data_IF_272723308486
#
_entry.id   IF_272723308486
#
_cell.length_a   1.000
_cell.length_b   1.000
_cell.length_c   1.000
_cell.angle_alpha   90.00
_cell.angle_beta   90.00
_cell.angle_gamma   90.00
#
_symmetry.space_group_name_H-M   'P 1'
#
loop_
_entity.id
_entity.type
_entity.pdbx_description
1 polymer ?
#
# COMPACT_ATOMS: atom_id res chain seq x y z
N UNK A 1 24.79 30.41 -25.36
CA UNK A 1 25.58 29.88 -23.89
C UNK A 1 24.49 28.68 -23.22
N UNK A 2 23.40 29.32 -22.83
CA UNK A 2 22.80 27.86 -22.16
C UNK A 2 22.22 27.09 -23.13
N UNK A 3 21.76 27.20 -24.63
CA UNK A 3 21.42 26.27 -25.54
C UNK A 3 22.59 24.94 -25.64
N UNK A 4 23.72 25.03 -25.92
CA UNK A 4 24.67 24.65 -25.91
C UNK A 4 25.28 23.77 -24.97
N UNK A 5 25.36 24.12 -23.90
CA UNK A 5 25.12 23.49 -22.41
C UNK A 5 24.31 22.53 -22.33
N UNK A 6 22.87 22.82 -22.63
CA UNK A 6 21.47 21.99 -22.67
C UNK A 6 22.05 20.75 -23.76
N UNK A 7 22.42 20.85 -24.91
CA UNK A 7 22.67 19.85 -25.67
C UNK A 7 23.93 19.22 -26.04
N UNK A 8 24.49 19.47 -24.97
CA UNK A 8 25.91 18.80 -24.99
C UNK A 8 25.58 17.71 -23.54
N UNK A 9 24.20 17.88 -22.67
CA UNK A 9 24.90 16.86 -21.43
C UNK A 9 23.79 15.96 -21.93
N UNK A 10 24.36 14.81 -21.88
CA UNK A 10 24.25 13.55 -21.95
C UNK A 10 23.49 13.06 -20.35
N UNK A 11 22.47 13.19 -20.02
CA UNK A 11 21.52 12.74 -18.96
C UNK A 11 21.88 11.27 -18.62
N UNK A 12 22.35 10.65 -17.62
CA UNK A 12 23.23 9.56 -17.36
C UNK A 12 21.60 8.78 -16.53
N UNK A 13 20.46 8.35 -17.27
CA UNK A 13 19.50 7.93 -16.78
C UNK A 13 19.65 6.32 -16.31
N UNK A 14 19.74 6.22 -14.55
CA UNK A 14 19.80 5.10 -14.43
C UNK A 14 18.19 4.75 -14.35
N UNK A 15 17.92 3.85 -15.01
CA UNK A 15 16.72 2.89 -14.82
C UNK A 15 16.63 1.49 -14.02
N UNK A 16 16.02 1.20 -13.15
CA UNK A 16 15.99 -0.29 -12.63
C UNK A 16 14.86 -0.53 -13.08
N UNK A 17 14.56 -1.72 -13.60
CA UNK A 17 13.39 -2.44 -13.88
C UNK A 17 12.89 -3.03 -12.56
N UNK A 18 11.12 -2.70 -12.42
CA UNK A 18 10.30 -3.10 -11.35
C UNK A 18 9.54 -4.09 -12.34
N UNK A 19 9.81 -5.39 -11.56
CA UNK A 19 8.39 -6.36 -12.26
C UNK A 19 7.43 -6.93 -11.53
N UNK A 20 6.23 -6.70 -11.54
CA UNK A 20 5.35 -7.01 -10.89
C UNK A 20 5.55 -8.77 -10.54
N UNK A 21 5.70 -9.41 -9.40
CA UNK A 21 5.55 -11.24 -9.54
C UNK A 21 4.45 -11.13 -8.72
N UNK A 22 3.60 -12.44 -9.32
CA UNK A 22 2.17 -12.61 -9.05
C UNK A 22 3.15 -13.41 -7.05
N UNK A 23 1.86 -13.20 -6.17
CA UNK A 23 1.86 -13.90 -4.88
C UNK A 23 1.35 -15.24 -4.81
N UNK A 24 2.62 -15.94 -3.51
CA UNK A 24 2.18 -17.12 -3.73
C UNK A 24 0.61 -17.72 -3.23
N UNK A 25 0.07 -17.89 -3.57
CA UNK A 25 -1.42 -19.01 -3.93
C UNK A 25 -1.54 -19.02 -1.76
N UNK A 26 -2.63 -18.27 -1.70
CA UNK A 26 -3.14 -18.67 -0.15
C UNK A 26 -2.43 -16.98 0.46
N UNK A 27 -1.16 -16.25 0.19
CA UNK A 27 -1.05 -15.01 0.71
C UNK A 27 -1.97 -13.98 0.01
N UNK A 28 -2.70 -13.22 1.07
CA UNK A 28 -3.06 -12.03 0.55
C UNK A 28 -2.51 -10.70 0.58
N UNK A 29 -2.57 -10.16 -0.59
CA UNK A 29 -1.97 -8.79 -0.62
C UNK A 29 -3.23 -7.57 -0.03
N UNK A 30 -2.07 -6.76 1.30
CA UNK A 30 -2.72 -5.87 1.35
C UNK A 30 -2.23 -4.00 1.14
N UNK A 31 -2.71 -3.30 0.03
CA UNK A 31 -2.56 -2.19 -0.02
C UNK A 31 -3.31 -1.19 0.80
N UNK A 32 -2.88 -0.11 1.02
CA UNK A 32 -3.12 1.21 2.03
C UNK A 32 -2.75 2.43 1.54
N UNK A 33 -3.31 3.54 1.96
CA UNK A 33 -3.30 4.67 1.33
C UNK A 33 -3.77 5.25 2.53
N UNK A 34 -3.48 6.75 3.11
CA UNK A 34 -3.66 7.85 3.68
C UNK A 34 -3.57 9.10 2.94
N UNK A 35 -4.14 10.06 3.19
CA UNK A 35 -4.26 11.39 2.86
C UNK A 35 -4.89 12.41 3.78
N UNK A 36 -4.38 13.58 3.26
CA UNK A 36 -4.54 14.64 4.18
C UNK A 36 -4.53 15.68 3.33
N UNK A 37 -5.69 17.29 3.17
CA UNK A 37 -5.27 18.32 3.34
C UNK A 37 -4.55 19.11 2.85
N UNK A 38 -3.89 18.57 3.78
CA UNK A 38 -2.73 19.14 4.70
C UNK A 38 -1.40 18.72 5.38
N UNK A 39 -0.82 19.79 6.16
CA UNK A 39 0.49 19.20 7.06
C UNK A 39 0.16 19.68 8.75
N UNK A 40 -0.56 19.89 9.49
CA UNK A 40 -1.83 18.84 9.29
C UNK A 40 -3.12 19.03 9.21
N UNK A 41 -4.38 18.27 8.18
CA UNK A 41 -5.51 18.97 7.83
C UNK A 41 -6.56 17.75 8.04
N UNK A 42 -7.92 17.53 7.77
CA UNK A 42 -8.49 16.71 7.34
C UNK A 42 -7.86 16.10 6.59
N UNK A 43 -8.05 14.68 6.95
CA UNK A 43 -7.44 13.18 6.79
C UNK A 43 -7.96 12.14 6.71
N UNK A 44 -7.81 10.93 6.01
CA UNK A 44 -8.35 10.11 5.94
C UNK A 44 -7.42 8.76 5.28
N UNK A 45 -7.96 7.58 5.65
CA UNK A 45 -7.35 6.25 5.10
C UNK A 45 -8.22 5.54 4.64
N UNK A 46 -7.04 4.50 3.88
CA UNK A 46 -7.90 3.30 3.00
C UNK A 46 -7.24 1.79 3.06
N UNK A 47 -7.83 0.83 3.62
CA UNK A 47 -7.08 -0.62 2.71
C UNK A 47 -7.67 -0.83 1.72
N UNK A 48 -7.22 -1.91 1.01
CA UNK A 48 -7.81 -2.95 0.01
C UNK A 48 -6.83 -4.18 -0.01
N UNK A 49 -7.64 -5.30 0.08
CA UNK A 49 -7.13 -6.82 0.16
C UNK A 49 -7.65 -7.34 -1.10
N UNK A 50 -6.32 -7.89 -1.57
CA UNK A 50 -6.45 -9.13 -3.21
C UNK A 50 -6.04 -10.25 -2.69
N UNK A 51 -6.72 -11.41 -3.51
CA UNK A 51 -5.74 -12.66 -3.28
C UNK A 51 -4.64 -12.76 -4.46
N UNK A 52 -4.14 -13.96 -4.63
CA UNK A 52 -2.86 -14.28 -5.47
C UNK A 52 -3.01 -13.67 -5.99
N UNK A 53 -4.09 -13.77 -7.55
CA UNK A 53 -4.63 -13.72 -8.56
C UNK A 53 -4.87 -12.03 -8.68
N UNK A 54 -4.81 -11.13 -7.53
CA UNK A 54 -5.22 -9.34 -8.03
C UNK A 54 -6.39 -9.51 -7.62
N UNK A 55 -7.51 -10.22 -7.79
CA UNK A 55 -8.93 -9.93 -7.53
C UNK A 55 -9.16 -9.44 -6.15
N UNK A 56 -10.03 -8.71 -6.73
CA UNK A 56 -10.74 -8.05 -4.79
C UNK A 56 -10.87 -8.93 -4.18
N UNK A 57 -10.74 -8.75 -2.74
CA UNK A 57 -11.37 -9.65 -1.54
C UNK A 57 -12.54 -8.93 -0.61
N UNK A 58 -11.61 -7.85 -0.55
CA UNK A 58 -12.32 -6.71 0.54
C UNK A 58 -11.28 -5.16 0.59
N UNK A 59 -12.52 -4.24 0.81
CA UNK A 59 -11.73 -2.36 1.14
C UNK A 59 -12.70 -1.80 2.44
N UNK A 60 -12.00 -1.22 2.72
CA UNK A 60 -12.52 0.09 4.23
C UNK A 60 -11.95 1.10 3.92
N UNK A 61 -12.54 1.96 4.66
CA UNK A 61 -11.62 3.78 4.87
C UNK A 61 -12.12 4.58 5.57
N UNK A 62 -11.20 5.21 6.14
CA UNK A 62 -11.49 5.66 7.74
C UNK A 62 -11.30 6.54 7.71
N UNK A 63 -12.46 7.84 8.24
CA UNK A 63 -11.94 9.01 8.72
C UNK A 63 -11.25 9.41 9.95
N UNK A 64 -9.93 10.18 9.66
CA UNK A 64 -9.19 10.34 10.88
C UNK A 64 -9.20 12.13 11.39
N UNK A 65 -10.22 12.47 11.54
CA UNK A 65 -10.04 13.86 11.38
C UNK A 65 -8.37 14.69 11.16
N UNK A 66 -8.24 15.55 11.98
CA UNK A 66 -6.85 16.27 11.44
C UNK A 66 -5.56 15.51 11.94
N UNK A 67 -5.10 15.19 11.15
CA UNK A 67 -3.65 14.39 11.00
C UNK A 67 -2.76 15.24 9.91
N UNK A 68 -1.48 15.11 9.67
CA UNK A 68 0.07 14.98 9.09
C UNK A 68 -0.29 13.98 7.69
N UNK A 69 0.12 14.48 6.93
CA UNK A 69 0.13 13.47 5.75
C UNK A 69 0.81 12.11 6.23
N UNK A 70 2.07 11.93 6.77
CA UNK A 70 2.38 11.01 7.17
C UNK A 70 2.08 9.80 8.37
N UNK A 71 1.06 10.37 9.48
CA UNK A 71 0.22 10.22 10.38
C UNK A 71 -1.12 9.44 9.95
N UNK A 72 -1.83 10.08 8.79
CA UNK A 72 -2.31 9.32 8.11
C UNK A 72 -1.94 8.39 7.00
N UNK A 73 -1.16 7.84 6.32
CA UNK A 73 -0.44 7.04 5.55
C UNK A 73 -0.08 5.57 6.84
N UNK A 74 0.70 5.66 7.86
CA UNK A 74 0.57 4.93 8.85
C UNK A 74 -0.37 4.54 9.25
N UNK A 75 -1.81 5.49 10.08
CA UNK A 75 -2.45 4.89 10.18
C UNK A 75 -3.66 4.02 8.98
N UNK A 76 -3.02 4.59 8.31
CA UNK A 76 -3.71 3.54 6.89
C UNK A 76 -3.36 1.62 7.29
N UNK A 77 -1.40 1.77 7.02
CA UNK A 77 -1.12 0.74 6.76
C UNK A 77 -1.73 0.05 8.22
N UNK A 78 -1.40 0.43 9.36
CA UNK A 78 -1.92 -0.05 10.51
C UNK A 78 -3.11 -0.93 10.48
N UNK A 79 -4.39 0.01 9.99
CA UNK A 79 -5.67 -0.75 10.08
C UNK A 79 -6.04 -2.20 9.08
N UNK A 80 -5.15 -2.03 7.75
CA UNK A 80 -4.70 -2.87 6.80
C UNK A 80 -4.27 -4.04 7.56
N UNK A 81 -3.15 -3.25 8.19
CA UNK A 81 -2.53 -4.99 9.09
C UNK A 81 -3.17 -5.42 10.04
N UNK A 82 -3.62 -4.97 10.86
CA UNK A 82 -4.60 -5.40 11.82
C UNK A 82 -5.77 -6.41 11.08
N UNK A 83 -6.48 -5.92 9.79
CA UNK A 83 -7.23 -6.57 9.23
C UNK A 83 -6.72 -7.90 8.54
N UNK A 84 -5.36 -7.91 8.30
CA UNK A 84 -4.91 -8.93 7.66
C UNK A 84 -4.34 -10.20 9.28
N UNK A 85 -4.13 -9.63 10.23
CA UNK A 85 -4.15 -10.49 11.12
C UNK A 85 -5.54 -10.81 11.52
N UNK A 86 -6.60 -10.30 11.46
CA UNK A 86 -7.42 -11.21 12.13
C UNK A 86 -8.11 -11.95 11.02
N UNK A 87 -7.84 -12.11 9.53
CA UNK A 87 -8.12 -12.72 8.76
C UNK A 87 -7.51 -14.14 8.74
N UNK A 88 -5.87 -14.23 9.56
CA UNK A 88 -5.49 -15.03 9.75
C UNK A 88 -6.00 -16.03 10.80
N UNK A 89 -6.43 -15.66 12.06
CA UNK A 89 -7.07 -15.53 12.86
C UNK A 89 -8.30 -16.23 12.64
N UNK A 90 -9.21 -16.38 11.81
CA UNK A 90 -10.08 -17.07 11.16
C UNK A 90 -9.93 -17.64 10.69
N UNK A 91 -8.85 -17.83 9.67
CA UNK A 91 -8.47 -19.22 9.26
C UNK A 91 -8.29 -20.39 9.73
N UNK A 92 -7.57 -20.35 11.14
CA UNK A 92 -6.95 -21.05 12.07
C UNK A 92 -8.64 -21.76 13.25
N UNK A 93 -8.89 -20.59 12.93
CA UNK A 93 -10.43 -21.07 13.65
C UNK A 93 -11.36 -21.66 12.87
N UNK A 94 -11.19 -21.50 11.55
CA UNK A 94 -12.40 -22.35 10.63
C UNK A 94 -11.49 -23.78 10.27
N UNK A 95 -10.24 -24.13 10.89
CA UNK A 95 -9.47 -25.45 10.96
C UNK A 95 -8.57 -25.46 10.00
N UNK A 96 -8.40 -24.14 9.13
CA UNK A 96 -7.40 -24.33 8.01
C UNK A 96 -5.96 -24.06 8.43
N UNK A 97 -5.17 -24.97 8.82
CA UNK A 97 -3.75 -25.19 8.96
C UNK A 97 -2.70 -25.25 8.22
N UNK A 98 -2.70 -24.16 7.32
CA UNK A 98 -1.62 -24.14 6.08
C UNK A 98 -0.63 -23.32 6.36
N UNK A 99 0.25 -24.00 6.79
CA UNK A 99 1.69 -23.38 7.41
C UNK A 99 2.16 -22.54 5.77
N UNK A 100 2.57 -21.26 5.50
CA UNK A 100 3.10 -20.81 4.38
C UNK A 100 4.92 -21.74 4.45
#
# INVERSE_FOLDING_TARGET
>A
MLVMILEAYKLSIQATMVNWKPLIIGVINCNSDGASRGNPDPSAGAFCNRNSEGEFIYANSFNYGILTSLEAEVCAFKRGLEYCVTLILKKILDGVWEVP
#
